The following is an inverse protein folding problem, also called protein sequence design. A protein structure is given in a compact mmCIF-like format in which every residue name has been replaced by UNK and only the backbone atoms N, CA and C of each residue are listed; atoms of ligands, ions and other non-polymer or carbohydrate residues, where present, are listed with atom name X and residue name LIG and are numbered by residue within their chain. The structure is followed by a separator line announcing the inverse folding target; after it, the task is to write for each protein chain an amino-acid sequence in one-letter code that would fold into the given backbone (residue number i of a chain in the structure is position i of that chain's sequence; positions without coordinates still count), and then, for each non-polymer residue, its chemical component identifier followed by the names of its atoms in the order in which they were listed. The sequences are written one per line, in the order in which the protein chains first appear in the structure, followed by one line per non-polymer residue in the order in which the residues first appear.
data_IF_894635818845
#
_entry.id   IF_894635818845
#
_cell.length_a   1.000
_cell.length_b   1.000
_cell.length_c   1.000
_cell.angle_alpha   90.00
_cell.angle_beta   90.00
_cell.angle_gamma   90.00
#
_symmetry.space_group_name_H-M   'P 1'
#
loop_
_entity.id
_entity.type
_entity.pdbx_description
1 polymer ?
#
# COMPACT_ATOMS: atom_id res chain seq x y z
N UNK A 1 -3.57 4.52 -18.47
CA UNK A 1 -3.07 3.54 -17.83
C UNK A 1 -2.20 4.44 -16.35
N UNK A 2 -2.75 4.19 -15.56
CA UNK A 2 -2.19 5.39 -14.55
C UNK A 2 -0.56 4.37 -14.35
N UNK A 3 0.62 4.83 -13.54
CA UNK A 3 1.77 4.36 -13.47
C UNK A 3 2.02 5.24 -12.28
N UNK A 4 2.63 4.06 -10.74
CA UNK A 4 3.58 4.92 -9.64
C UNK A 4 4.72 5.24 -10.05
N UNK A 5 4.55 6.80 -9.73
CA UNK A 5 6.26 7.11 -9.88
C UNK A 5 7.27 6.19 -8.92
N UNK A 6 8.24 6.42 -9.54
CA UNK A 6 9.36 5.22 -8.86
C UNK A 6 9.50 5.98 -7.17
N UNK A 7 9.43 7.74 -7.20
CA UNK A 7 9.64 8.64 -6.00
C UNK A 7 8.49 7.61 -4.96
N UNK A 8 7.01 7.72 -5.25
CA UNK A 8 6.22 7.36 -4.65
C UNK A 8 5.85 5.80 -4.15
N UNK A 9 6.66 4.89 -5.02
CA UNK A 9 7.21 3.27 -4.95
C UNK A 9 8.22 3.27 -3.79
N UNK A 10 8.55 4.03 -3.86
CA UNK A 10 10.03 3.87 -2.80
C UNK A 10 9.40 4.79 -1.54
N UNK A 11 8.58 5.28 -1.64
CA UNK A 11 7.74 5.81 -0.05
C UNK A 11 6.90 5.05 0.21
N UNK A 12 6.28 4.29 -0.24
CA UNK A 12 5.33 2.96 -0.43
C UNK A 12 6.36 1.75 0.36
N UNK A 13 7.55 1.62 -0.08
CA UNK A 13 8.49 0.59 0.79
C UNK A 13 9.11 1.19 1.71
N UNK A 14 9.04 1.98 2.23
CA UNK A 14 9.28 2.67 3.41
C UNK A 14 8.50 2.94 4.17
N UNK A 15 7.51 2.70 4.05
CA UNK A 15 6.00 2.63 5.06
C UNK A 15 6.00 1.08 5.49
N UNK A 16 5.93 0.32 4.21
CA UNK A 16 6.34 -1.00 4.80
C UNK A 16 6.84 -1.11 5.48
N UNK A 17 7.94 -0.83 5.42
CA UNK A 17 9.33 -1.87 6.05
C UNK A 17 9.33 -1.17 7.64
N UNK A 18 8.21 0.24 7.56
CA UNK A 18 8.34 0.77 8.79
C UNK A 18 7.32 -0.04 9.70
N UNK A 19 6.19 -0.48 9.42
CA UNK A 19 4.77 -1.19 9.74
C UNK A 19 5.42 -2.82 9.62
N UNK A 20 6.87 -3.17 9.68
CA UNK A 20 6.82 -4.24 9.60
C UNK A 20 7.00 -5.29 11.27
N UNK A 21 6.02 -5.98 11.39
CA UNK A 21 5.89 -6.60 12.66
C UNK A 21 6.77 -7.74 12.45
N UNK A 22 7.27 -8.52 11.30
CA UNK A 22 8.67 -9.73 11.35
C UNK A 22 9.35 -9.42 10.21
N UNK A 23 10.39 -9.92 10.97
CA UNK A 23 12.01 -9.56 10.44
C UNK A 23 12.48 -11.03 10.02
N UNK A 24 11.75 -11.83 9.77
CA UNK A 24 12.09 -13.23 8.87
C UNK A 24 11.09 -13.70 8.49
N UNK A 25 11.18 -13.87 6.90
CA UNK A 25 9.80 -14.89 6.26
C UNK A 25 10.45 -15.39 4.73
N UNK A 26 9.75 -16.55 4.65
CA UNK A 26 9.94 -17.08 2.89
C UNK A 26 9.51 -16.44 2.35
N UNK A 27 8.11 -15.95 2.40
CA UNK A 27 7.24 -15.14 1.29
C UNK A 27 7.86 -14.06 0.60
N UNK A 28 8.19 -13.36 1.68
CA UNK A 28 8.53 -11.70 0.81
C UNK A 28 10.06 -11.64 0.96
N UNK A 29 11.17 -13.11 1.49
CA UNK A 29 12.59 -12.97 1.57
C UNK A 29 13.11 -11.64 2.67
N UNK A 30 12.14 -11.03 3.60
CA UNK A 30 12.57 -10.65 4.52
C UNK A 30 12.32 -9.24 3.90
N UNK A 31 11.69 -9.05 2.36
CA UNK A 31 11.65 -7.58 2.26
C UNK A 31 10.52 -6.43 2.99
N UNK A 32 9.44 -7.26 3.41
CA UNK A 32 7.96 -6.54 3.48
C UNK A 32 6.86 -6.72 2.92
N UNK A 33 7.25 -6.70 1.55
CA UNK A 33 6.45 -6.96 0.11
C UNK A 33 7.17 -7.86 -0.61
N UNK A 34 5.97 -8.61 -1.82
CA UNK A 34 6.12 -9.38 -2.41
C UNK A 34 6.82 -9.15 -3.72
N UNK A 35 6.19 -7.94 -4.21
CA UNK A 35 6.87 -6.98 -5.04
C UNK A 35 5.97 -6.29 -5.66
N UNK A 36 6.09 -5.84 -7.24
CA UNK A 36 4.82 -4.88 -7.61
C UNK A 36 4.46 -5.12 -8.86
N UNK A 37 3.27 -4.68 -9.19
CA UNK A 37 2.15 -4.93 -10.35
C UNK A 37 2.83 -3.95 -11.29
N UNK A 38 1.84 -4.28 -12.48
CA UNK A 38 2.01 -3.28 -13.47
C UNK A 38 1.82 -1.97 -13.33
N UNK A 39 1.08 -1.39 -12.55
CA UNK A 39 1.18 -0.26 -12.53
C UNK A 39 2.38 0.16 -11.41
N UNK A 40 2.76 -0.47 -10.97
CA UNK A 40 4.06 -0.41 -9.81
C UNK A 40 3.71 -0.02 -8.62
N UNK A 41 2.54 -0.81 -8.44
CA UNK A 41 1.79 -0.51 -6.77
C UNK A 41 2.50 -1.84 -6.36
N UNK A 42 2.85 -1.57 -5.09
CA UNK A 42 3.69 -2.37 -4.10
C UNK A 42 2.86 -3.41 -3.31
N UNK A 43 3.08 -5.25 -3.82
CA UNK A 43 1.88 -5.43 -3.18
C UNK A 43 2.93 -5.91 -1.81
N UNK A 44 2.15 -5.63 -0.60
CA UNK A 44 2.31 -6.02 0.45
C UNK A 44 2.79 -7.41 1.38
N UNK A 45 3.61 -7.80 1.97
CA UNK A 45 3.42 -9.21 2.67
C UNK A 45 2.28 -9.05 3.75
N UNK A 46 1.46 -9.84 3.75
CA UNK A 46 0.21 -9.64 5.01
C UNK A 46 0.62 -10.71 6.07
N UNK A 47 1.44 -11.39 6.02
CA UNK A 47 2.46 -11.84 6.94
C UNK A 47 3.21 -11.32 7.82
N UNK A 48 4.14 -10.17 7.48
CA UNK A 48 4.77 -9.50 7.77
C UNK A 48 5.04 -8.44 8.25
N UNK A 49 3.84 -7.71 7.75
CA UNK A 49 3.70 -6.06 8.04
C UNK A 49 2.07 -5.68 8.33
N UNK A 50 2.13 -5.06 8.77
CA UNK A 50 0.87 -4.05 9.51
C UNK A 50 0.42 -3.61 8.25
N UNK A 51 -0.98 -4.46 7.78
CA UNK A 51 -1.22 -3.98 6.04
C UNK A 51 -2.09 -2.39 6.39
N UNK A 52 -2.94 -2.78 7.70
CA UNK A 52 -4.23 -1.49 8.00
C UNK A 52 -3.22 -0.66 8.07
N UNK A 53 -2.11 -0.26 9.26
CA UNK A 53 -1.27 0.52 9.65
C UNK A 53 -0.13 1.65 8.44
N UNK A 54 -0.10 -0.04 7.84
CA UNK A 54 0.31 0.67 6.26
C UNK A 54 -0.05 1.24 5.28
N UNK A 55 -1.35 0.98 5.29
CA UNK A 55 -2.41 1.21 4.47
C UNK A 55 -3.05 3.00 4.58
N UNK A 56 -3.15 3.24 6.54
CA UNK A 56 -3.66 4.38 7.00
C UNK A 56 -2.66 5.50 6.40
N UNK A 57 -0.95 4.69 7.38
CA UNK A 57 0.11 5.44 6.54
C UNK A 57 0.01 6.31 5.15
N UNK A 58 0.08 5.36 3.91
CA UNK A 58 -0.24 5.17 2.91
C UNK A 58 -1.46 6.25 2.50
N UNK A 59 -2.68 6.31 2.80
CA UNK A 59 -3.71 7.11 2.61
C UNK A 59 -3.13 8.62 3.06
N UNK A 60 -2.80 8.69 4.21
CA UNK A 60 -2.09 10.14 4.43
C UNK A 60 -1.15 10.51 3.35
N UNK A 61 -0.34 9.79 3.14
CA UNK A 61 0.60 10.07 2.04
C UNK A 61 -0.12 10.44 0.91
N UNK A 62 -0.34 9.75 0.35
CA UNK A 62 -1.60 9.95 -1.12
C UNK A 62 -2.34 11.54 -1.08
N UNK A 63 -3.09 11.53 0.54
CA UNK A 63 -3.61 12.75 0.69
C UNK A 63 -3.28 13.83 0.56
N UNK A 64 -1.70 14.29 0.45
CA UNK A 64 -0.68 15.26 -0.06
C UNK A 64 -0.25 15.50 -1.08
N UNK A 65 -0.59 14.30 -2.44
CA UNK A 65 -0.33 14.53 -3.17
C UNK A 65 -1.53 14.58 -4.40
N UNK A 66 -2.28 15.79 -4.60
CA UNK A 66 -3.32 15.74 -5.93
C UNK A 66 -3.50 14.64 -6.97
N UNK A 67 -2.43 14.61 -7.64
CA UNK A 67 -2.18 13.51 -8.47
C UNK A 67 -2.39 11.97 -7.76
N UNK A 68 -1.98 11.69 -6.79
CA UNK A 68 -2.39 10.34 -6.53
C UNK A 68 -3.61 10.34 -5.60
N UNK A 69 -4.17 11.34 -5.39
CA UNK A 69 -5.28 11.48 -4.33
C UNK A 69 -6.30 11.06 -5.51
N UNK A 70 -6.18 11.64 -7.00
CA UNK A 70 -7.53 11.34 -7.55
C UNK A 70 -7.46 9.80 -7.96
N UNK A 71 -6.42 9.56 -8.20
CA UNK A 71 -6.47 7.93 -8.73
C UNK A 71 -6.27 6.56 -7.89
N UNK A 72 -6.14 7.15 -6.30
CA UNK A 72 -6.68 6.48 -5.35
C UNK A 72 -7.86 7.18 -4.38
N UNK A 73 -8.42 7.77 -4.43
CA UNK A 73 -9.65 8.25 -4.26
C UNK A 73 -10.71 7.42 -3.92
N UNK A 74 -10.80 6.37 -5.32
CA UNK A 74 -11.79 5.08 -5.82
C UNK A 74 -11.50 4.17 -4.45
N UNK A 75 -10.28 3.70 -4.92
CA UNK A 75 -10.19 2.72 -3.70
C UNK A 75 -10.50 3.35 -2.21
N UNK A 76 -9.95 3.98 -1.87
CA UNK A 76 -10.28 4.86 -0.41
C UNK A 76 -11.86 4.82 -0.09
N UNK A 77 -12.41 5.28 -1.19
CA UNK A 77 -13.84 5.74 -0.98
C UNK A 77 -14.74 3.75 -0.85
N UNK A 78 -14.03 2.89 -1.59
CA UNK A 78 -14.76 1.74 -1.61
C UNK A 78 -14.23 0.89 -0.33
N UNK A 79 -13.09 1.46 0.67
CA UNK A 79 -13.13 0.61 1.79
C UNK A 79 -14.18 0.96 2.61
N UNK A 80 -15.01 2.41 2.04
CA UNK A 80 -16.19 2.82 2.94
C UNK A 80 -17.49 1.57 3.07
N UNK A 81 -17.36 1.05 1.78
CA UNK A 81 -18.97 0.31 1.24
C UNK A 81 -18.58 -1.39 1.19
N UNK A 82 -18.57 -1.88 2.34
CA UNK A 82 -18.64 -3.20 2.65
C UNK A 82 -20.79 -3.21 3.11
N UNK A 83 -21.34 -4.11 2.05
CA UNK A 83 -22.55 -4.36 2.19
C UNK A 83 -23.86 -3.96 2.79
N UNK A 84 -24.66 -3.06 2.37
CA UNK A 84 -26.13 -2.98 2.56
C UNK A 84 -26.17 -4.07 1.38
N UNK A 85 -26.44 -5.66 1.90
CA UNK A 85 -27.05 -6.90 1.51
C UNK A 85 -28.47 -6.71 2.82
N UNK A 86 -29.94 -6.64 2.10
CA UNK A 86 -31.01 -6.75 2.79
C UNK A 86 -31.94 -5.11 3.33
#
# INVERSE_FOLDING_TARGET
MFKLDEKHLEKAKKIVLNHRKKKSCDKCYDRGYIGVNENNLLITCQKCVDVDASMEEWKKYVNDYPELKEYFSDLFEEEGNTEETD
#
